data_IF_894235890791
#
_entry.id   IF_894235890791
#
_cell.length_a   1.000
_cell.length_b   1.000
_cell.length_c   1.000
_cell.angle_alpha   90.00
_cell.angle_beta   90.00
_cell.angle_gamma   90.00
#
_symmetry.space_group_name_H-M   'P 1'
#
loop_
_entity.id
_entity.type
_entity.pdbx_description
1 polymer ?
#
# COMPACT_ATOMS: atom_id res chain seq x y z
N UNK A 1 10.94 -9.68 11.95
CA UNK A 1 10.13 -10.20 13.13
C UNK A 1 9.18 -9.61 13.41
N UNK A 2 8.41 -10.39 14.29
CA UNK A 2 6.76 -10.10 14.32
C UNK A 2 6.58 -10.13 15.72
N UNK A 3 5.76 -8.93 15.71
CA UNK A 3 5.08 -8.31 16.89
C UNK A 3 3.99 -8.59 16.92
N UNK A 4 3.11 -8.92 18.24
CA UNK A 4 1.39 -8.85 18.42
C UNK A 4 1.21 -7.48 19.75
N UNK A 5 0.52 -6.62 18.65
CA UNK A 5 -0.05 -4.94 19.64
C UNK A 5 -1.19 -5.41 19.99
N UNK A 6 -1.80 -4.96 21.13
CA UNK A 6 -3.04 -5.28 21.88
C UNK A 6 -3.22 -3.90 22.04
N UNK A 7 -4.69 -3.60 22.24
CA UNK A 7 -5.41 -1.95 22.01
C UNK A 7 -6.43 -2.57 23.22
N UNK A 8 -6.35 -2.10 24.52
CA UNK A 8 -7.20 -2.35 25.70
C UNK A 8 -8.19 -1.62 25.96
N UNK A 9 -8.12 -0.55 25.10
CA UNK A 9 -9.63 0.43 24.98
C UNK A 9 -10.80 -0.51 24.18
N UNK A 10 -10.16 -1.37 22.63
CA UNK A 10 -11.11 -1.44 22.23
C UNK A 10 -11.27 -3.39 22.48
N UNK A 11 -10.41 -3.42 22.79
CA UNK A 11 -10.23 -5.29 23.51
C UNK A 11 -9.75 -5.78 22.11
N UNK A 12 -8.51 -5.16 21.03
CA UNK A 12 -8.75 -5.95 20.11
C UNK A 12 -6.83 -5.72 20.00
N UNK A 13 -6.41 -6.70 19.10
CA UNK A 13 -5.12 -6.91 18.82
C UNK A 13 -4.40 -7.32 17.30
N UNK A 14 -3.83 -6.70 16.76
CA UNK A 14 -2.90 -6.83 15.28
C UNK A 14 -1.71 -7.23 15.72
N UNK A 15 -1.46 -7.66 14.32
CA UNK A 15 0.12 -8.16 14.23
C UNK A 15 0.91 -7.42 13.46
N UNK A 16 2.17 -6.84 14.13
CA UNK A 16 2.97 -6.29 13.27
C UNK A 16 4.15 -7.16 12.21
N UNK A 17 4.43 -7.25 11.17
CA UNK A 17 5.97 -8.21 10.56
C UNK A 17 6.25 -7.28 9.96
N UNK A 18 7.83 -6.83 10.63
CA UNK A 18 8.83 -6.18 9.72
C UNK A 18 9.47 -7.45 8.61
N UNK A 19 9.31 -6.88 7.17
CA UNK A 19 9.78 -7.92 6.55
C UNK A 19 11.71 -7.41 5.82
N UNK A 20 12.35 -8.15 5.70
CA UNK A 20 13.82 -7.77 5.62
C UNK A 20 13.71 -7.02 4.16
N UNK A 21 12.55 -7.24 3.68
CA UNK A 21 12.87 -6.15 2.33
C UNK A 21 12.80 -4.50 2.99
N UNK A 22 12.49 -4.44 3.76
CA UNK A 22 11.94 -2.59 4.88
C UNK A 22 10.93 -2.56 4.68
N UNK A 23 9.77 -3.99 4.16
CA UNK A 23 8.46 -3.38 4.16
C UNK A 23 7.86 -3.91 5.41
N UNK A 24 7.01 -3.06 5.92
CA UNK A 24 6.32 -3.77 7.23
C UNK A 24 4.58 -4.05 7.17
N UNK A 25 4.28 -4.87 7.75
CA UNK A 25 2.96 -5.89 7.00
C UNK A 25 1.76 -5.80 8.64
N UNK A 26 0.89 -5.08 8.53
CA UNK A 26 -0.22 -5.09 9.25
C UNK A 26 -1.40 -6.19 9.39
N UNK A 27 -1.76 -6.68 10.41
CA UNK A 27 -2.83 -7.94 9.92
C UNK A 27 -3.59 -7.78 11.38
N UNK A 28 -4.86 -7.73 10.64
CA UNK A 28 -5.66 -7.74 11.47
C UNK A 28 -7.13 -8.83 12.06
N UNK A 29 -7.33 -9.47 12.37
CA UNK A 29 -8.14 -10.62 12.68
C UNK A 29 -9.60 -10.18 13.25
N UNK A 30 -10.47 -10.41 12.12
CA UNK A 30 -11.74 -10.31 12.19
C UNK A 30 -12.54 -11.17 12.00
N UNK A 31 -13.06 -12.11 13.17
CA UNK A 31 -13.80 -13.61 13.27
C UNK A 31 -15.00 -12.75 12.94
N UNK A 32 -15.82 -13.87 12.43
CA UNK A 32 -17.32 -13.53 12.06
C UNK A 32 -17.61 -12.25 10.72
N UNK A 33 -16.53 -12.11 10.05
CA UNK A 33 -16.36 -11.96 8.84
C UNK A 33 -15.82 -12.40 7.69
N UNK A 34 -16.61 -12.64 6.69
CA UNK A 34 -16.36 -13.36 5.30
C UNK A 34 -15.84 -12.54 4.17
N UNK A 35 -15.59 -11.47 4.44
CA UNK A 35 -14.53 -10.78 3.59
C UNK A 35 -13.04 -9.82 3.79
N UNK A 36 -11.78 -9.95 2.51
CA UNK A 36 -10.76 -9.89 2.87
C UNK A 36 -10.82 -8.26 2.75
N UNK A 37 -10.28 -7.60 3.45
CA UNK A 37 -9.41 -6.49 2.82
C UNK A 37 -7.99 -6.24 2.70
N UNK A 38 -7.36 -5.54 1.95
CA UNK A 38 -5.79 -5.31 1.49
C UNK A 38 -5.64 -4.15 1.33
N UNK A 39 -4.80 -3.32 1.75
CA UNK A 39 -4.39 -2.10 1.51
C UNK A 39 -2.68 -2.23 1.11
N UNK A 40 -2.45 -1.30 0.50
CA UNK A 40 -0.71 -1.13 0.34
C UNK A 40 -0.74 0.22 -0.01
N UNK A 41 -0.04 0.77 0.99
CA UNK A 41 0.66 2.12 0.58
C UNK A 41 2.00 2.21 0.46
N UNK A 42 2.49 3.71 0.27
CA UNK A 42 3.59 4.51 0.61
C UNK A 42 3.63 5.93 0.68
N UNK A 43 4.57 6.24 1.47
CA UNK A 43 4.51 7.72 2.10
C UNK A 43 4.97 8.53 0.97
N UNK A 44 4.63 8.42 0.17
CA UNK A 44 5.34 9.61 -1.78
C UNK A 44 3.97 10.06 -2.30
N UNK A 45 2.95 11.65 -2.09
CA UNK A 45 2.21 11.37 -2.57
C UNK A 45 2.54 13.13 -3.37
N UNK A 46 1.18 13.78 -3.52
CA UNK A 46 1.55 14.85 -4.33
C UNK A 46 2.12 15.82 -4.15
N UNK A 47 2.13 16.03 -2.72
CA UNK A 47 3.47 16.97 -2.18
C UNK A 47 4.87 17.03 -2.35
N UNK A 48 5.24 15.76 -2.78
CA UNK A 48 6.70 15.31 -2.51
C UNK A 48 7.64 15.39 -3.94
N UNK A 49 7.34 16.81 -4.23
CA UNK A 49 7.84 17.05 -5.31
C UNK A 49 9.62 17.43 -5.74
N UNK A 50 9.97 17.46 -4.09
CA UNK A 50 11.68 17.63 -3.96
C UNK A 50 12.00 16.56 -2.74
N UNK A 51 13.31 15.93 -2.96
CA UNK A 51 12.96 15.14 -2.25
C UNK A 51 14.88 14.21 -2.76
N UNK A 52 15.63 13.52 -1.90
CA UNK A 52 16.39 13.12 -1.39
C UNK A 52 16.25 11.40 -1.52
N UNK A 53 17.19 11.46 -2.26
CA UNK A 53 17.53 9.25 -2.50
C UNK A 53 19.08 9.24 -2.79
N UNK A 54 19.74 8.43 -1.59
CA UNK A 54 21.59 7.98 -2.36
C UNK A 54 21.68 9.30 -2.35
N UNK A 55 21.96 10.17 -1.33
CA UNK A 55 22.69 11.65 -1.59
C UNK A 55 22.28 12.50 -2.29
N UNK A 56 21.79 12.21 -3.69
CA UNK A 56 21.25 12.95 -4.39
C UNK A 56 19.79 13.95 -4.44
N UNK A 57 19.64 14.95 -5.00
CA UNK A 57 18.33 15.85 -4.79
C UNK A 57 17.44 15.75 -6.08
N UNK A 58 16.47 15.29 -5.82
CA UNK A 58 15.57 15.44 -7.07
C UNK A 58 14.46 16.51 -6.89
N UNK A 59 14.06 17.20 -8.34
CA UNK A 59 12.84 17.77 -8.20
C UNK A 59 11.98 17.29 -9.32
N UNK A 60 11.09 16.98 -8.49
CA UNK A 60 9.53 16.49 -10.20
C UNK A 60 8.67 17.28 -10.43
N UNK A 61 8.46 17.36 -11.35
CA UNK A 61 6.86 17.91 -11.62
C UNK A 61 5.94 17.43 -11.14
N UNK A 62 4.86 18.30 -10.67
CA UNK A 62 3.95 18.23 -10.03
C UNK A 62 2.82 17.34 -10.69
N UNK A 63 2.56 15.99 -10.38
CA UNK A 63 1.47 15.07 -10.94
C UNK A 63 2.69 13.47 -10.86
N UNK A 64 3.40 13.57 -11.05
CA UNK A 64 4.36 12.43 -10.99
C UNK A 64 4.14 11.25 -10.45
N UNK A 65 3.68 11.30 -8.74
CA UNK A 65 3.24 10.30 -8.03
C UNK A 65 2.02 10.07 -8.77
N UNK A 66 1.12 10.44 -9.14
CA UNK A 66 -0.12 10.57 -9.99
C UNK A 66 0.20 9.55 -11.09
N UNK A 67 1.02 10.00 -11.84
CA UNK A 67 1.52 8.98 -13.08
C UNK A 67 1.99 8.02 -12.54
N UNK A 68 2.84 7.72 -11.60
CA UNK A 68 3.04 6.67 -10.99
C UNK A 68 2.07 5.63 -10.63
N UNK A 69 1.44 5.94 -9.89
CA UNK A 69 0.08 5.58 -9.49
C UNK A 69 -0.45 4.50 -10.96
N UNK A 70 -0.77 5.28 -11.81
CA UNK A 70 -1.77 4.62 -12.98
C UNK A 70 -0.60 3.65 -13.57
N UNK A 71 0.69 3.56 -13.66
CA UNK A 71 2.04 3.24 -14.08
C UNK A 71 2.12 1.84 -13.32
N UNK A 72 1.63 1.58 -12.08
CA UNK A 72 1.74 0.42 -10.99
C UNK A 72 0.96 -0.31 -11.95
N UNK A 73 -0.02 -0.22 -12.41
CA UNK A 73 -1.67 -0.64 -12.86
C UNK A 73 -1.37 -1.43 -14.30
N UNK A 74 -0.75 -0.37 -14.83
CA UNK A 74 -0.12 -0.76 -16.44
C UNK A 74 0.75 -2.07 -16.52
N UNK A 75 0.35 -3.05 -16.83
CA UNK A 75 0.93 -4.48 -16.90
C UNK A 75 1.09 -4.74 -18.57
N UNK A 76 2.51 -5.56 -19.07
CA UNK A 76 2.47 -6.20 -20.30
C UNK A 76 1.34 -6.59 -20.89
N UNK A 77 0.41 -7.24 -20.31
CA UNK A 77 -0.20 -7.96 -21.07
C UNK A 77 -1.85 -7.54 -20.47
N UNK A 78 -2.29 -5.88 -19.88
CA UNK A 78 -3.17 -4.92 -20.01
C UNK A 78 -2.79 -5.01 -18.33
N UNK A 79 -4.59 -4.11 -18.40
CA UNK A 79 -4.94 -3.47 -17.14
C UNK A 79 -5.01 -4.82 -15.88
N UNK A 80 -4.26 -4.12 -14.73
CA UNK A 80 -3.92 -4.65 -13.50
C UNK A 80 -5.46 -4.82 -12.96
N UNK A 81 -6.10 -4.00 -12.95
CA UNK A 81 -7.44 -3.83 -12.24
C UNK A 81 -8.35 -4.92 -12.69
N UNK A 82 -8.31 -5.53 -14.16
CA UNK A 82 -9.19 -6.28 -15.09
C UNK A 82 -8.38 -7.54 -14.81
N UNK A 83 -7.33 -7.58 -13.90
CA UNK A 83 -6.92 -8.92 -12.91
C UNK A 83 -7.15 -9.16 -11.98
N UNK A 84 -7.61 -8.40 -11.03
CA UNK A 84 -8.59 -8.65 -10.00
C UNK A 84 -9.71 -8.94 -10.08
N UNK A 85 -10.50 -7.90 -10.88
CA UNK A 85 -11.78 -8.29 -11.35
C UNK A 85 -12.00 -10.02 -11.22
N UNK A 86 -11.54 -10.63 -12.34
CA UNK A 86 -11.46 -11.98 -12.96
C UNK A 86 -11.33 -12.85 -11.66
N UNK A 87 -10.48 -12.05 -10.02
CA UNK A 87 -11.01 -13.17 -9.22
C UNK A 87 -12.16 -13.27 -8.74
N UNK A 88 -12.93 -11.97 -8.81
CA UNK A 88 -14.04 -11.51 -8.10
C UNK A 88 -13.72 -10.15 -7.00
N UNK A 89 -12.40 -10.26 -6.86
CA UNK A 89 -11.85 -8.48 -5.97
C UNK A 89 -11.74 -7.59 -6.68
N UNK A 90 -12.85 -6.90 -6.04
CA UNK A 90 -13.00 -5.14 -6.10
C UNK A 90 -11.49 -4.86 -5.62
N UNK A 91 -10.45 -3.67 -6.69
CA UNK A 91 -9.62 -2.88 -6.67
C UNK A 91 -9.54 -1.63 -6.90
N UNK A 92 -9.00 -1.00 -6.14
CA UNK A 92 -8.64 1.01 -6.38
C UNK A 92 -7.69 1.04 -5.81
N UNK A 93 -7.02 2.59 -6.71
CA UNK A 93 -5.90 3.12 -6.23
C UNK A 93 -6.39 5.10 -6.20
N UNK A 94 -5.41 5.35 -5.23
CA UNK A 94 -5.34 6.65 -5.41
C UNK A 94 -4.09 7.18 -4.77
N UNK A 95 -3.90 8.36 -5.52
CA UNK A 95 -2.78 9.17 -4.72
C UNK A 95 -3.03 10.82 -4.22
N UNK A 96 -2.95 11.07 -2.99
CA UNK A 96 -3.28 12.14 -2.31
C UNK A 96 -2.02 13.51 -2.15
#
# INVERSE_FOLDING_TARGET
MKQIIKDDILNKSYTVFNHKSGLTVYMFKTPGFSSYHATFGTNYGSIDNVFSYNNESYEVPHGIAHFLEHKMFECEDGDAFLKFSKTGAYSNAYTS
#
